data_IF_913736980171
#
_entry.id   IF_913736980171
#
_cell.length_a   1.000
_cell.length_b   1.000
_cell.length_c   1.000
_cell.angle_alpha   90.00
_cell.angle_beta   90.00
_cell.angle_gamma   90.00
#
_symmetry.space_group_name_H-M   'P 1'
#
loop_
_entity.id
_entity.type
_entity.pdbx_description
1 polymer ?
#
# COMPACT_ATOMS: atom_id res chain seq x y z
N UNK A 1 3.57 2.65 13.40
CA UNK A 1 3.47 3.08 12.09
C UNK A 1 3.67 2.34 10.63
N UNK A 2 2.79 2.18 10.07
CA UNK A 2 2.68 1.34 8.49
C UNK A 2 3.68 1.65 8.07
N UNK A 3 4.25 2.33 7.09
CA UNK A 3 4.61 2.41 6.17
C UNK A 3 6.45 1.82 6.16
N UNK A 4 7.03 2.27 7.40
CA UNK A 4 8.33 1.40 7.75
C UNK A 4 8.01 -0.36 7.93
N UNK A 5 7.28 -0.88 8.06
CA UNK A 5 6.60 -1.91 8.40
C UNK A 5 5.97 -2.83 7.17
N UNK A 6 5.57 -1.94 6.08
CA UNK A 6 5.36 -2.76 4.86
C UNK A 6 7.03 -2.54 4.20
N UNK A 7 8.33 -1.96 4.42
CA UNK A 7 9.55 -2.27 3.35
C UNK A 7 9.89 -3.26 3.44
N UNK A 8 9.85 -3.94 4.43
CA UNK A 8 10.14 -5.36 4.67
C UNK A 8 9.60 -6.39 3.60
N UNK A 9 8.52 -6.20 3.62
CA UNK A 9 7.59 -6.97 2.55
C UNK A 9 7.47 -7.09 1.82
N UNK A 10 7.71 -5.14 0.63
CA UNK A 10 7.86 -4.99 -0.12
C UNK A 10 9.35 -5.76 -0.59
N UNK A 11 10.37 -5.33 0.00
CA UNK A 11 11.50 -5.73 -0.77
C UNK A 11 11.50 -7.64 -0.33
N UNK A 12 10.79 -8.17 0.16
CA UNK A 12 11.16 -9.54 0.07
C UNK A 12 10.11 -10.09 -1.16
N UNK A 13 8.60 -9.40 -1.59
CA UNK A 13 8.22 -10.06 -2.09
C UNK A 13 7.65 -9.28 -3.53
N UNK A 14 8.46 -8.15 -3.51
CA UNK A 14 8.54 -7.05 -5.43
C UNK A 14 8.84 -8.05 -6.80
N UNK A 15 10.08 -9.08 -6.46
CA UNK A 15 10.13 -9.94 -7.12
C UNK A 15 9.05 -11.16 -7.44
N UNK A 16 8.41 -11.35 -6.82
CA UNK A 16 7.45 -11.94 -7.02
C UNK A 16 6.29 -12.03 -7.43
N UNK A 17 5.77 -10.19 -8.07
CA UNK A 17 4.80 -9.35 -8.32
C UNK A 17 4.32 -9.18 -7.47
N UNK A 18 4.60 -8.41 -5.67
CA UNK A 18 3.78 -8.31 -5.08
C UNK A 18 4.00 -6.41 -5.00
N UNK A 19 3.82 -5.24 -5.19
CA UNK A 19 4.12 -4.02 -4.98
C UNK A 19 3.34 -2.97 -3.99
N UNK A 20 4.02 -2.35 -3.50
CA UNK A 20 3.38 -1.24 -2.12
C UNK A 20 3.31 0.09 -3.06
N UNK A 21 2.27 1.09 -3.16
CA UNK A 21 2.06 2.21 -3.77
C UNK A 21 1.77 3.24 -2.75
N UNK A 22 2.27 3.91 -2.13
CA UNK A 22 2.04 4.94 -0.97
C UNK A 22 1.28 6.20 -1.50
N UNK A 23 0.37 6.61 -1.07
CA UNK A 23 -0.24 7.37 -1.30
C UNK A 23 -0.40 8.59 -0.53
N UNK A 24 0.32 9.64 -0.96
CA UNK A 24 0.01 10.93 0.19
C UNK A 24 -0.97 11.49 0.09
N UNK A 25 -1.56 12.00 1.69
CA UNK A 25 -2.91 13.01 1.97
C UNK A 25 -2.77 14.34 1.72
N UNK A 26 -1.45 14.92 2.34
CA UNK A 26 -2.26 16.58 2.36
C UNK A 26 -1.70 17.38 1.20
N UNK A 27 -0.97 16.71 0.26
CA UNK A 27 -0.28 17.82 -0.71
C UNK A 27 1.16 18.01 -0.56
N UNK A 28 1.63 17.70 0.65
CA UNK A 28 3.02 18.00 0.87
C UNK A 28 3.99 17.24 0.31
N UNK A 29 4.16 16.84 -0.92
CA UNK A 29 5.38 16.36 -1.51
C UNK A 29 6.54 16.28 -1.03
N UNK A 30 6.93 17.52 -1.07
CA UNK A 30 8.10 17.85 -0.15
C UNK A 30 8.50 16.51 1.01
N UNK A 31 7.57 16.80 1.96
CA UNK A 31 7.47 16.40 3.16
C UNK A 31 7.52 14.82 3.21
N UNK A 32 6.60 14.48 2.39
CA UNK A 32 6.62 13.19 2.30
C UNK A 32 7.38 12.99 1.61
N UNK A 33 8.96 13.44 0.48
CA UNK A 33 9.51 12.83 -0.07
C UNK A 33 11.03 12.40 0.82
N UNK A 34 10.87 13.53 1.88
CA UNK A 34 11.64 13.54 2.94
C UNK A 34 11.48 12.49 3.74
N UNK A 35 10.37 12.58 4.42
CA UNK A 35 9.53 10.85 4.91
C UNK A 35 9.85 9.88 4.17
N UNK A 36 10.23 9.68 3.21
CA UNK A 36 10.56 8.17 1.92
C UNK A 36 12.14 8.26 2.60
N UNK A 37 12.82 9.28 2.02
CA UNK A 37 14.03 9.26 2.34
C UNK A 37 14.94 9.23 3.85
N UNK A 38 14.44 9.44 4.33
CA UNK A 38 14.81 9.41 6.51
C UNK A 38 14.40 8.29 6.84
N UNK A 39 13.28 7.56 6.08
CA UNK A 39 12.75 5.82 6.33
C UNK A 39 13.57 4.94 5.65
N UNK A 40 14.00 5.48 4.72
CA UNK A 40 14.38 4.44 3.33
C UNK A 40 14.00 3.55 2.63
N UNK A 41 12.56 3.94 2.72
CA UNK A 41 11.16 3.21 2.33
C UNK A 41 11.65 3.39 0.30
N UNK A 42 11.59 2.48 -0.37
CA UNK A 42 12.01 2.23 -1.58
C UNK A 42 10.45 1.89 -2.36
N UNK A 43 9.22 1.44 -2.16
CA UNK A 43 8.43 1.37 -2.76
C UNK A 43 7.96 2.76 -3.47
N UNK A 44 7.01 3.16 -4.91
CA UNK A 44 6.68 4.59 -5.23
C UNK A 44 5.73 5.47 -4.27
N UNK A 45 6.12 6.43 -4.05
CA UNK A 45 5.07 7.46 -3.72
C UNK A 45 4.61 7.90 -4.47
N UNK A 46 2.80 8.36 -4.17
CA UNK A 46 2.20 8.99 -5.49
C UNK A 46 1.31 10.08 -4.62
N UNK A 47 1.39 11.13 -5.75
CA UNK A 47 0.68 12.46 -4.69
C UNK A 47 -0.80 12.28 -4.99
N UNK A 48 -1.20 12.68 -3.87
CA UNK A 48 -3.09 13.09 -3.75
C UNK A 48 -2.91 14.33 -4.95
N UNK A 49 -3.90 13.55 -6.04
CA UNK A 49 -4.08 14.62 -7.34
C UNK A 49 -4.88 16.03 -6.78
N UNK A 50 -4.46 16.94 -7.89
CA UNK A 50 -4.67 18.18 -7.64
C UNK A 50 -6.48 18.53 -7.68
N UNK A 51 -6.83 19.74 -6.61
CA UNK A 51 -7.87 20.44 -6.77
C UNK A 51 -8.76 19.52 -5.73
N UNK A 52 -10.01 19.64 -5.99
CA UNK A 52 -11.14 18.93 -5.24
C UNK A 52 -11.00 17.34 -5.45
N UNK A 53 -9.91 16.84 -6.52
CA UNK A 53 -10.21 15.82 -6.73
C UNK A 53 -8.82 14.80 -5.92
N UNK A 54 -9.62 14.59 -4.45
CA UNK A 54 -8.91 13.89 -3.83
C UNK A 54 -9.32 12.56 -3.64
N UNK A 55 -8.13 11.81 -4.33
CA UNK A 55 -8.71 10.83 -4.96
C UNK A 55 -9.09 9.75 -3.96
N UNK A 56 -7.97 9.53 -2.54
CA UNK A 56 -7.97 8.82 -1.61
C UNK A 56 -9.33 9.08 -0.70
N UNK A 57 -10.12 10.24 -0.53
CA UNK A 57 -11.29 10.60 0.18
C UNK A 57 -12.37 10.27 -0.64
N UNK A 58 -12.38 10.94 -1.79
CA UNK A 58 -13.71 10.84 -2.82
C UNK A 58 -13.57 9.75 -3.50
N UNK A 59 -12.60 9.25 -4.34
CA UNK A 59 -12.92 8.00 -4.77
C UNK A 59 -12.46 6.83 -4.37
N UNK A 60 -11.78 6.51 -3.23
CA UNK A 60 -11.74 5.48 -2.44
C UNK A 60 -12.40 5.34 -1.31
N UNK A 61 -13.04 6.30 -1.09
CA UNK A 61 -14.12 6.39 0.44
C UNK A 61 -13.13 6.41 1.59
N UNK A 62 -12.10 7.00 1.96
CA UNK A 62 -11.21 6.26 2.51
C UNK A 62 -11.64 7.96 3.93
N UNK A 63 -11.89 7.62 4.91
CA UNK A 63 -12.79 8.13 5.99
C UNK A 63 -11.45 8.16 7.46
N UNK A 64 -10.69 7.80 7.34
CA UNK A 64 -9.36 7.37 8.37
C UNK A 64 -8.07 6.85 8.04
N UNK A 65 -6.98 7.42 8.70
CA UNK A 65 -5.97 7.31 8.48
C UNK A 65 -5.06 6.33 9.37
N UNK A 66 -4.38 5.67 9.01
CA UNK A 66 -4.10 5.03 8.01
C UNK A 66 -5.18 4.70 7.62
N UNK A 67 -5.38 3.79 5.80
CA UNK A 67 -5.75 2.98 5.55
C UNK A 67 -5.16 2.37 4.29
N UNK A 68 -5.16 1.35 3.92
CA UNK A 68 -4.73 0.70 2.92
C UNK A 68 -5.77 -0.74 1.69
N UNK A 69 -5.38 -0.98 1.07
CA UNK A 69 -6.17 -1.35 0.37
C UNK A 69 -5.40 -2.87 -0.60
N UNK A 70 -5.95 -3.88 -0.19
CA UNK A 70 -5.32 -5.07 -0.93
C UNK A 70 -5.78 -4.96 -1.88
N UNK A 71 -5.22 -4.77 -3.17
CA UNK A 71 -5.74 -5.20 -4.60
C UNK A 71 -5.47 -6.74 -5.64
N UNK A 72 -6.07 -7.08 -6.02
CA UNK A 72 -5.34 -8.73 -7.03
C UNK A 72 -4.94 -8.37 -8.08
N UNK A 73 -4.75 -9.20 -8.57
CA UNK A 73 -3.89 -9.36 -10.46
C UNK A 73 -4.92 -8.52 -11.64
N UNK A 74 -6.16 -8.80 -11.06
CA UNK A 74 -7.53 -8.93 -11.84
C UNK A 74 -7.86 -7.21 -11.34
N UNK A 75 -6.84 -6.41 -10.49
CA UNK A 75 -7.16 -5.04 -10.00
C UNK A 75 -9.05 -5.22 -9.02
N UNK A 76 -8.75 -6.16 -8.77
CA UNK A 76 -9.85 -6.71 -7.59
C UNK A 76 -9.71 -5.86 -6.10
N UNK A 77 -10.43 -4.46 -5.58
CA UNK A 77 -10.32 -4.69 -3.95
C UNK A 77 -10.13 -6.33 -3.30
N UNK A 78 -9.67 -6.71 -2.68
CA UNK A 78 -9.92 -8.28 -2.12
C UNK A 78 -9.89 -7.79 -0.25
N UNK A 79 -9.46 -7.00 0.16
CA UNK A 79 -9.16 -6.46 1.49
C UNK A 79 -9.21 -4.42 1.63
N UNK A 80 -9.74 -4.38 2.95
CA UNK A 80 -9.48 -2.89 2.84
C UNK A 80 -9.11 -2.95 4.59
N UNK A 81 -7.84 -2.47 5.00
CA UNK A 81 -7.25 -2.41 6.39
C UNK A 81 -7.18 -0.62 6.89
N UNK A 82 -8.30 -0.50 7.91
CA UNK A 82 -8.47 0.61 8.50
C UNK A 82 -7.74 0.50 9.86
N UNK A 83 -6.67 2.00 9.82
CA UNK A 83 -5.70 1.73 11.52
C UNK A 83 -4.01 1.10 10.85
N UNK A 84 -3.63 1.25 11.47
CA UNK A 84 -2.36 0.08 11.66
C UNK A 84 -1.91 -0.15 12.79
N UNK A 85 -1.50 -1.43 13.48
CA UNK A 85 -0.93 -1.34 14.73
C UNK A 85 0.24 -2.27 14.73
N UNK A 86 0.87 -2.29 15.64
CA UNK A 86 2.22 -3.23 15.28
C UNK A 86 1.98 -4.46 15.61
N UNK A 87 2.33 -5.50 14.80
CA UNK A 87 1.78 -6.80 14.43
C UNK A 87 0.89 -7.35 13.22
N UNK A 88 0.35 -5.71 13.18
CA UNK A 88 -1.01 -6.05 11.83
C UNK A 88 0.56 -6.65 10.21
N UNK A 89 1.48 -6.28 10.55
CA UNK A 89 2.35 -6.73 8.92
C UNK A 89 2.22 -8.22 9.18
N UNK A 90 2.31 -9.50 10.29
CA UNK A 90 2.20 -10.67 10.12
C UNK A 90 0.79 -11.08 9.50
N UNK A 91 -0.19 -10.63 9.52
CA UNK A 91 -1.92 -10.26 8.76
C UNK A 91 -1.49 -10.19 7.75
N UNK A 92 -0.62 -8.59 7.58
CA UNK A 92 -0.81 -8.11 6.17
C UNK A 92 0.00 -9.47 5.30
N UNK A 93 1.09 -9.70 5.55
CA UNK A 93 2.18 -10.66 4.71
C UNK A 93 1.48 -12.28 4.00
N UNK A 94 0.75 -12.81 5.53
CA UNK A 94 -0.13 -13.67 4.92
C UNK A 94 -0.96 -13.86 3.67
N UNK A 95 -2.40 -12.34 3.85
CA UNK A 95 -2.89 -12.08 2.88
C UNK A 95 -1.74 -11.75 1.30
N UNK A 96 -0.54 -11.32 1.66
CA UNK A 96 0.03 -11.02 0.61
C UNK A 96 0.64 -12.48 -0.41
N UNK A 97 1.06 -13.46 0.76
CA UNK A 97 1.21 -14.94 0.27
C UNK A 97 0.48 -15.37 -0.59
N UNK A 98 -1.52 -15.20 0.14
CA UNK A 98 -2.09 -15.84 -0.44
C UNK A 98 -2.88 -15.33 -1.94
N UNK A 99 -2.32 -13.97 -2.09
CA UNK A 99 -2.57 -13.76 -3.30
C UNK A 99 -1.26 -14.02 -4.63
N UNK A 100 -0.20 -13.94 -4.06
CA UNK A 100 0.94 -14.45 -4.74
C UNK A 100 0.41 -15.59 -5.49
N UNK A 101 -0.09 -16.84 -4.90
CA UNK A 101 -0.30 -18.23 -4.87
C UNK A 101 -1.02 -18.52 -5.76
N UNK A 102 -2.18 -17.60 -5.22
CA UNK A 102 -3.61 -17.55 -6.03
C UNK A 102 -3.10 -17.55 -7.18
N UNK A 103 -2.33 -16.11 -7.99
CA UNK A 103 -1.89 -15.64 -9.43
C UNK A 103 -0.81 -16.69 -9.55
N UNK A 104 -0.39 -17.68 -9.33
CA UNK A 104 0.31 -18.71 -9.89
C UNK A 104 -0.09 -20.18 -10.21
N UNK A 105 -1.98 -20.30 -10.03
CA UNK A 105 -2.18 -21.07 -10.89
C UNK A 105 -3.05 -20.90 -11.67
N UNK A 106 -3.27 -19.81 -12.25
CA UNK A 106 -4.32 -19.57 -13.33
C UNK A 106 -3.71 -19.79 -14.76
N UNK A 107 -2.16 -20.41 -14.95
CA UNK A 107 -1.71 -21.18 -16.25
C UNK A 107 -2.12 -22.43 -16.57
N UNK A 108 -3.42 -22.43 -16.61
CA UNK A 108 -3.37 -24.16 -17.59
C UNK A 108 -4.20 -23.76 -18.95
#
# INVERSE_FOLDING_TARGET
>A
MELPRLEPLYRTYRQRGFTVVAVERNRDTARAKAFIAEKGLTFPLLENGEGESEVVWRLYKVSSFPTSFLVDRHGRVVATHVGFEEGDEVRLEREILRLLEEGQGSGG
#
